data_IF_384975791356
#
_entry.id   IF_384975791356
#
_cell.length_a   1.000
_cell.length_b   1.000
_cell.length_c   1.000
_cell.angle_alpha   90.00
_cell.angle_beta   90.00
_cell.angle_gamma   90.00
#
_symmetry.space_group_name_H-M   'P 1'
#
loop_
_entity.id
_entity.type
_entity.pdbx_description
1 polymer ?
#
# COMPACT_ATOMS: atom_id res chain seq x y z
N UNK A 1 23.93 19.96 -61.78
CA UNK A 1 22.71 18.75 -61.75
C UNK A 1 22.53 18.61 -59.81
N UNK A 2 21.44 19.09 -59.40
CA UNK A 2 21.19 19.24 -57.76
C UNK A 2 21.36 17.99 -57.63
N UNK A 3 22.06 17.18 -56.40
CA UNK A 3 21.86 16.09 -56.01
C UNK A 3 21.07 15.56 -55.84
N UNK A 4 20.44 14.63 -55.76
CA UNK A 4 19.33 13.60 -56.08
C UNK A 4 19.48 12.29 -55.04
N UNK A 5 18.78 12.04 -54.01
CA UNK A 5 18.55 11.05 -53.30
C UNK A 5 17.42 10.40 -53.61
N UNK A 6 17.29 8.39 -53.82
CA UNK A 6 16.02 8.11 -53.38
C UNK A 6 16.06 7.86 -52.82
N UNK A 7 14.38 7.62 -51.93
CA UNK A 7 13.75 6.87 -50.85
C UNK A 7 13.74 5.68 -50.76
N UNK A 8 14.66 5.33 -49.90
CA UNK A 8 14.70 4.08 -49.52
C UNK A 8 13.14 2.85 -49.77
N UNK A 9 11.82 3.62 -49.06
CA UNK A 9 10.64 3.05 -49.40
C UNK A 9 9.78 3.44 -50.45
N UNK A 10 9.95 4.57 -50.94
CA UNK A 10 8.75 4.88 -51.72
C UNK A 10 9.31 4.87 -53.20
N UNK A 11 10.79 4.66 -52.92
CA UNK A 11 11.67 4.84 -54.29
C UNK A 11 11.60 6.47 -54.58
N UNK A 12 10.82 7.22 -54.73
CA UNK A 12 10.56 8.43 -55.42
C UNK A 12 12.05 9.36 -55.27
N UNK A 13 12.49 9.99 -56.09
CA UNK A 13 13.89 10.70 -55.66
C UNK A 13 13.29 12.61 -55.03
N UNK A 14 14.34 12.62 -54.26
CA UNK A 14 14.59 13.92 -53.64
C UNK A 14 15.55 14.65 -53.93
N UNK A 15 15.15 15.82 -54.12
CA UNK A 15 16.74 16.79 -54.50
C UNK A 15 17.30 17.37 -53.12
N UNK A 16 18.34 17.15 -52.70
CA UNK A 16 18.93 17.27 -51.48
C UNK A 16 20.18 18.63 -51.37
N UNK A 17 19.56 19.65 -51.10
CA UNK A 17 20.55 20.82 -51.14
C UNK A 17 21.28 20.68 -49.71
N UNK A 18 20.83 20.24 -48.83
CA UNK A 18 21.46 19.90 -47.51
C UNK A 18 21.15 18.43 -46.69
N UNK A 19 22.42 18.30 -45.96
CA UNK A 19 21.80 16.89 -45.16
C UNK A 19 20.45 16.77 -44.57
N UNK A 20 20.07 17.94 -44.36
CA UNK A 20 18.81 18.39 -43.30
C UNK A 20 17.81 18.30 -44.23
N UNK A 21 17.78 17.81 -45.27
CA UNK A 21 16.44 17.62 -46.42
C UNK A 21 15.94 16.83 -46.28
N UNK A 22 16.41 15.49 -46.01
CA UNK A 22 15.98 14.23 -45.48
C UNK A 22 15.77 13.88 -44.16
N UNK A 23 14.40 13.51 -43.45
CA UNK A 23 14.22 13.93 -42.23
C UNK A 23 14.84 12.54 -41.95
N UNK A 24 15.62 11.35 -42.25
CA UNK A 24 15.80 10.34 -42.25
C UNK A 24 17.11 9.83 -43.27
N UNK A 25 18.19 10.20 -42.84
CA UNK A 25 19.21 9.92 -43.88
C UNK A 25 20.91 9.16 -43.38
N UNK A 26 21.00 7.52 -43.29
CA UNK A 26 22.31 7.12 -43.01
C UNK A 26 22.93 7.63 -44.09
N UNK A 27 23.87 8.25 -43.96
CA UNK A 27 25.31 8.46 -45.11
C UNK A 27 26.10 7.16 -45.02
N UNK A 28 25.86 6.23 -44.51
CA UNK A 28 27.21 4.94 -44.46
C UNK A 28 26.41 3.83 -44.72
N UNK A 29 25.25 3.28 -44.58
CA UNK A 29 24.04 2.55 -45.40
C UNK A 29 23.42 3.36 -46.80
N UNK A 30 23.36 4.32 -46.77
CA UNK A 30 22.78 4.95 -48.33
C UNK A 30 20.79 4.89 -48.02
N UNK A 31 20.62 4.46 -46.67
CA UNK A 31 18.93 4.92 -46.62
C UNK A 31 18.98 5.71 -46.27
N UNK A 32 17.99 6.32 -46.81
CA UNK A 32 17.04 7.55 -46.50
C UNK A 32 15.47 7.46 -46.95
N UNK A 33 15.05 8.42 -46.12
CA UNK A 33 13.54 8.36 -45.66
C UNK A 33 13.08 9.96 -46.32
N UNK A 34 11.96 10.04 -47.18
CA UNK A 34 11.46 11.62 -47.36
C UNK A 34 10.25 11.45 -46.63
N UNK A 35 10.34 13.07 -46.09
CA UNK A 35 9.37 13.84 -45.46
C UNK A 35 7.96 12.82 -45.22
N UNK A 36 7.61 12.61 -46.96
CA UNK A 36 6.02 11.86 -46.75
C UNK A 36 5.97 10.40 -46.13
N UNK A 37 7.53 9.73 -46.57
CA UNK A 37 7.42 8.47 -45.92
C UNK A 37 7.62 8.54 -44.46
N UNK A 38 7.87 9.24 -43.61
CA UNK A 38 8.09 9.64 -42.55
C UNK A 38 7.23 9.78 -41.71
N UNK A 39 6.04 10.62 -42.23
CA UNK A 39 4.83 11.39 -41.88
C UNK A 39 3.81 9.48 -41.92
N UNK A 40 3.86 9.14 -43.30
CA UNK A 40 3.16 7.81 -43.19
C UNK A 40 3.51 6.68 -42.12
N UNK A 41 4.83 6.45 -42.38
CA UNK A 41 5.56 5.49 -40.80
C UNK A 41 4.37 5.89 -40.01
N UNK A 42 4.66 7.46 -39.33
CA UNK A 42 4.12 7.75 -38.34
C UNK A 42 2.97 7.52 -38.06
N UNK A 43 1.61 7.97 -38.79
CA UNK A 43 0.67 7.61 -38.80
C UNK A 43 0.40 6.54 -39.04
N UNK A 44 0.80 5.36 -39.38
CA UNK A 44 0.73 3.56 -39.09
C UNK A 44 1.16 3.13 -37.68
N UNK A 45 2.63 3.64 -37.49
CA UNK A 45 2.47 3.37 -35.91
C UNK A 45 1.70 3.79 -34.56
N UNK A 46 1.57 5.06 -35.17
CA UNK A 46 -0.41 5.78 -34.17
C UNK A 46 -1.21 4.92 -34.17
N UNK A 47 -1.62 4.71 -35.22
CA UNK A 47 -2.40 3.42 -35.61
C UNK A 47 -2.87 2.24 -35.05
N UNK A 48 -1.68 1.64 -34.99
CA UNK A 48 -1.05 0.61 -34.52
C UNK A 48 -1.25 0.81 -33.22
N UNK A 49 -0.63 1.87 -32.72
CA UNK A 49 -0.96 1.67 -31.09
C UNK A 49 -1.78 2.02 -30.63
N UNK A 50 -3.20 2.52 -31.23
CA UNK A 50 -4.58 2.93 -30.63
C UNK A 50 -4.97 1.63 -31.19
N UNK A 51 -5.00 0.32 -32.28
CA UNK A 51 -5.64 -0.40 -31.77
C UNK A 51 -4.76 -1.82 -30.81
N UNK A 52 -3.52 -1.86 -30.67
CA UNK A 52 -3.12 -2.75 -29.62
C UNK A 52 -3.48 -1.88 -28.08
N UNK A 53 -3.47 -1.01 -27.71
CA UNK A 53 -4.43 0.14 -27.21
C UNK A 53 -5.92 -0.28 -26.60
N UNK A 54 -6.24 -0.36 -28.12
CA UNK A 54 -7.91 -0.80 -27.42
C UNK A 54 -8.46 -2.58 -27.26
N UNK A 55 -7.24 -3.35 -28.18
CA UNK A 55 -7.45 -4.52 -27.55
C UNK A 55 -7.23 -5.09 -26.15
N UNK A 56 -5.78 -4.18 -25.47
CA UNK A 56 -5.43 -4.05 -24.15
C UNK A 56 -6.92 -3.74 -23.11
N UNK A 57 -6.99 -2.15 -23.96
CA UNK A 57 -8.45 -2.22 -22.94
C UNK A 57 -9.60 -3.24 -22.91
N UNK A 58 -9.85 -3.57 -23.52
CA UNK A 58 -10.95 -5.06 -24.31
C UNK A 58 -10.36 -6.00 -23.02
N UNK A 59 -8.99 -6.90 -22.92
CA UNK A 59 -8.62 -7.39 -21.91
C UNK A 59 -8.62 -7.03 -21.10
N UNK A 60 -8.45 -6.15 -20.63
CA UNK A 60 -8.62 -5.50 -18.95
C UNK A 60 -10.58 -5.43 -18.67
N UNK A 61 -11.20 -4.83 -19.77
CA UNK A 61 -12.64 -4.57 -19.85
C UNK A 61 -13.28 -6.34 -18.96
N UNK A 62 -13.22 -6.93 -20.24
CA UNK A 62 -13.15 -8.32 -19.35
C UNK A 62 -12.98 -9.08 -18.23
N UNK A 63 -11.59 -8.46 -18.06
CA UNK A 63 -11.05 -8.87 -16.44
C UNK A 63 -11.66 -8.37 -15.24
N UNK A 64 -11.94 -6.74 -15.45
CA UNK A 64 -12.94 -6.23 -14.50
C UNK A 64 -14.03 -6.25 -14.60
N UNK A 65 -14.90 -7.05 -15.26
CA UNK A 65 -16.07 -7.86 -15.58
C UNK A 65 -16.58 -8.78 -14.41
N UNK A 66 -15.31 -10.09 -14.66
CA UNK A 66 -14.85 -11.74 -13.96
C UNK A 66 -14.86 -10.93 -12.42
N UNK A 67 -13.52 -9.97 -12.30
CA UNK A 67 -12.93 -9.34 -10.99
C UNK A 67 -14.41 -8.72 -10.31
N UNK A 68 -15.10 -7.87 -10.61
CA UNK A 68 -15.85 -7.12 -9.92
C UNK A 68 -17.42 -8.12 -9.64
N UNK A 69 -17.67 -9.44 -10.33
CA UNK A 69 -18.08 -9.97 -9.66
C UNK A 69 -18.02 -10.69 -8.28
N UNK A 70 -16.41 -10.78 -8.04
CA UNK A 70 -15.67 -11.45 -7.37
C UNK A 70 -15.50 -10.71 -5.75
N UNK A 71 -15.16 -9.49 -6.27
CA UNK A 71 -15.09 -8.14 -5.59
C UNK A 71 -16.27 -7.40 -4.27
N UNK A 72 -17.09 -8.35 -4.18
CA UNK A 72 -18.71 -7.93 -3.47
C UNK A 72 -18.18 -7.73 -1.86
N UNK A 73 -18.10 -6.42 -1.30
CA UNK A 73 -17.27 -6.02 -0.14
C UNK A 73 -17.82 -7.36 0.73
N UNK A 74 -18.91 -7.97 1.00
CA UNK A 74 -19.01 -8.94 2.05
C UNK A 74 -18.06 -10.21 1.58
N UNK A 75 -17.77 -10.61 0.23
CA UNK A 75 -16.71 -11.57 0.05
C UNK A 75 -15.41 -11.09 0.29
N UNK A 76 -14.80 -9.72 0.09
CA UNK A 76 -13.86 -9.72 0.27
C UNK A 76 -13.55 -9.15 2.08
N UNK A 77 -14.87 -9.04 3.04
CA UNK A 77 -15.08 -8.77 4.29
C UNK A 77 -14.58 -10.36 4.89
N UNK A 78 -15.21 -11.49 4.14
CA UNK A 78 -15.11 -12.84 4.36
C UNK A 78 -13.88 -13.46 4.46
N UNK A 79 -13.03 -13.00 3.11
CA UNK A 79 -12.08 -13.35 3.24
C UNK A 79 -10.89 -12.83 4.05
N UNK A 80 -11.17 -11.80 4.26
CA UNK A 80 -9.91 -10.79 5.56
C UNK A 80 -10.37 -11.61 6.86
N UNK A 81 -11.43 -12.06 7.28
CA UNK A 81 -12.01 -12.59 8.32
C UNK A 81 -11.17 -14.11 8.60
N UNK A 82 -10.62 -14.77 7.71
CA UNK A 82 -9.72 -15.57 7.66
C UNK A 82 -8.14 -15.59 7.72
N UNK A 83 -7.78 -14.27 7.94
CA UNK A 83 -6.57 -13.59 7.95
C UNK A 83 -5.90 -12.89 9.26
N UNK A 84 -7.37 -11.84 9.67
CA UNK A 84 -7.20 -11.02 10.28
C UNK A 84 -7.72 -10.90 11.53
N UNK A 85 -7.87 -10.83 12.53
CA UNK A 85 -8.58 -10.81 13.70
C UNK A 85 -8.87 -10.19 14.21
N UNK A 86 -10.57 -9.61 14.71
CA UNK A 86 -10.85 -8.36 15.36
C UNK A 86 -10.97 -7.46 13.44
N UNK A 87 -10.81 -5.75 13.58
CA UNK A 87 -10.73 -5.13 12.97
C UNK A 87 -11.95 -4.46 12.28
N UNK A 88 -12.95 -5.43 12.50
CA UNK A 88 -14.23 -5.72 11.84
C UNK A 88 -14.90 -3.88 10.82
N UNK A 89 -14.69 -2.85 11.79
CA UNK A 89 -14.83 -1.56 10.82
C UNK A 89 -14.42 -1.65 10.25
N UNK A 90 -12.76 -1.53 9.91
CA UNK A 90 -12.02 -1.02 9.39
C UNK A 90 -12.01 -2.16 7.95
N UNK A 91 -12.20 -3.55 7.98
CA UNK A 91 -12.77 -4.33 7.13
C UNK A 91 -14.12 -3.85 6.14
N UNK A 92 -14.41 -3.68 6.64
CA UNK A 92 -15.94 -3.04 5.86
C UNK A 92 -15.42 -1.82 5.63
N UNK A 93 -15.10 -1.18 5.95
CA UNK A 93 -15.13 0.43 5.06
C UNK A 93 -13.74 0.55 4.29
N UNK A 94 -12.69 -0.47 3.96
CA UNK A 94 -11.97 -0.86 3.16
C UNK A 94 -12.42 -1.84 1.70
N UNK A 95 -13.56 -2.66 2.23
CA UNK A 95 -14.47 -3.55 1.39
C UNK A 95 -15.07 -2.59 0.38
N UNK A 96 -15.97 -1.77 1.18
CA UNK A 96 -16.96 -1.02 0.63
C UNK A 96 -15.67 0.11 -0.30
N UNK A 97 -14.58 1.11 0.13
CA UNK A 97 -13.51 1.77 -0.33
C UNK A 97 -12.94 1.18 -1.82
N UNK A 98 -12.85 0.06 -1.86
CA UNK A 98 -12.09 -1.13 -3.06
C UNK A 98 -12.78 -1.04 -4.35
N UNK A 99 -14.36 -1.93 -3.44
CA UNK A 99 -15.53 -1.95 -4.17
C UNK A 99 -15.71 -0.68 -4.88
N UNK A 100 -16.22 0.40 -5.04
CA UNK A 100 -16.62 1.82 -5.27
C UNK A 100 -15.43 2.25 -5.88
N UNK A 101 -13.99 1.77 -5.76
CA UNK A 101 -13.10 2.44 -7.15
C UNK A 101 -13.02 1.66 -8.11
N UNK A 102 -13.33 0.36 -8.00
CA UNK A 102 -13.56 -0.07 -9.13
C UNK A 102 -14.50 -0.45 -9.82
N UNK A 103 -16.25 0.32 -9.52
CA UNK A 103 -17.15 0.32 -10.04
C UNK A 103 -16.78 1.88 -10.78
N UNK A 104 -16.21 2.17 -9.87
CA UNK A 104 -15.92 4.27 -10.48
C UNK A 104 -14.84 3.68 -11.64
N UNK A 105 -14.15 2.90 -11.84
CA UNK A 105 -13.34 2.89 -13.25
C UNK A 105 -13.81 2.13 -14.27
N UNK A 106 -14.82 1.16 -14.07
CA UNK A 106 -15.87 0.50 -14.81
C UNK A 106 -16.60 1.64 -15.20
N UNK A 107 -17.47 2.67 -14.40
CA UNK A 107 -18.60 2.93 -14.97
C UNK A 107 -17.51 4.43 -16.18
N UNK A 108 -16.24 4.72 -15.82
CA UNK A 108 -15.30 5.49 -17.01
C UNK A 108 -15.33 4.81 -18.36
N UNK A 109 -15.01 3.36 -18.08
CA UNK A 109 -14.90 2.37 -19.47
C UNK A 109 -16.42 2.27 -20.11
N UNK A 110 -17.49 2.20 -19.22
CA UNK A 110 -18.75 1.75 -19.96
C UNK A 110 -19.67 3.08 -20.40
N UNK A 111 -18.68 4.44 -20.08
CA UNK A 111 -19.49 5.48 -21.22
C UNK A 111 -18.58 6.12 -21.29
N UNK A 112 -19.24 7.11 -22.70
CA UNK A 112 -18.60 8.67 -23.47
C UNK A 112 -18.33 9.14 -22.15
N UNK A 113 -16.88 10.08 -22.48
CA UNK A 113 -16.29 11.25 -21.45
C UNK A 113 -17.56 12.21 -21.28
N UNK A 114 -18.33 12.14 -22.64
CA UNK A 114 -19.44 13.16 -22.32
C UNK A 114 -20.87 13.42 -21.75
N UNK A 115 -20.84 11.77 -21.57
CA UNK A 115 -22.35 11.47 -21.00
C UNK A 115 -21.87 11.07 -19.10
N UNK A 116 -20.83 11.15 -19.06
CA UNK A 116 -20.86 10.88 -17.79
C UNK A 116 -20.67 11.59 -16.46
N UNK A 117 -21.21 11.05 -15.38
CA UNK A 117 -21.67 12.03 -14.04
C UNK A 117 -20.01 11.51 -13.18
N UNK A 118 -19.48 12.99 -13.01
CA UNK A 118 -18.01 12.73 -12.38
C UNK A 118 -18.31 12.36 -10.62
N UNK A 119 -18.18 11.09 -11.34
CA UNK A 119 -17.60 10.27 -10.11
C UNK A 119 -15.86 10.68 -9.24
N UNK A 120 -15.73 11.13 -8.23
CA UNK A 120 -14.52 11.68 -7.91
C UNK A 120 -13.80 10.31 -7.31
N UNK A 121 -12.64 10.40 -7.42
CA UNK A 121 -11.54 9.17 -6.99
C UNK A 121 -11.30 9.57 -5.02
N UNK A 122 -11.93 8.41 -5.07
CA UNK A 122 -11.76 8.18 -2.99
C UNK A 122 -11.00 7.58 -2.46
N UNK A 123 -9.28 7.88 -2.51
CA UNK A 123 -8.65 7.47 -1.28
C UNK A 123 -8.46 7.29 -0.11
N UNK A 124 -8.03 6.20 0.13
CA UNK A 124 -8.61 6.14 2.06
C UNK A 124 -7.11 6.49 2.74
N UNK A 125 -7.66 7.07 4.32
CA UNK A 125 -6.70 7.25 4.89
C UNK A 125 -6.69 6.58 5.89
N UNK A 126 -5.48 5.38 6.72
CA UNK A 126 -5.60 4.75 7.48
C UNK A 126 -5.23 4.56 8.57
N UNK A 127 -5.40 4.94 10.34
CA UNK A 127 -5.26 5.19 11.15
C UNK A 127 -5.53 3.87 12.58
N UNK A 128 -4.04 3.88 13.11
CA UNK A 128 -3.97 2.68 13.60
C UNK A 128 -2.33 2.36 14.56
N UNK A 129 -3.03 1.96 15.71
CA UNK A 129 -1.13 1.58 16.46
C UNK A 129 -0.42 0.94 15.42
N UNK A 130 1.32 0.90 15.89
CA UNK A 130 2.33 -0.04 15.53
C UNK A 130 1.40 -1.31 15.79
N UNK A 131 1.66 -2.28 14.48
CA UNK A 131 1.78 -3.81 14.97
C UNK A 131 -0.20 -4.31 14.79
N UNK A 132 -0.83 -3.11 14.73
CA UNK A 132 -2.66 -3.48 14.82
C UNK A 132 -2.60 -4.31 13.28
N UNK A 133 -1.81 -4.05 12.59
CA UNK A 133 -2.18 -5.08 10.97
C UNK A 133 -2.45 -4.10 10.33
N UNK A 134 -1.84 -3.14 10.09
CA UNK A 134 -2.73 -2.07 9.17
C UNK A 134 -2.27 -2.92 7.80
N UNK A 135 -0.76 -2.89 7.39
CA UNK A 135 -0.01 -3.31 6.10
C UNK A 135 -0.61 -5.33 5.93
N UNK A 136 -0.64 -5.97 6.76
CA UNK A 136 -1.47 -6.90 6.50
C UNK A 136 -2.57 -6.90 6.13
N UNK A 137 -3.61 -6.42 6.66
CA UNK A 137 -4.92 -6.40 6.03
C UNK A 137 -4.90 -5.65 4.62
N UNK A 138 -4.28 -4.70 4.49
CA UNK A 138 -3.86 -4.43 2.83
C UNK A 138 -3.46 -5.06 1.95
N UNK A 139 -2.02 -5.89 2.37
CA UNK A 139 -1.07 -7.15 1.57
C UNK A 139 -2.48 -8.21 1.57
N UNK A 140 -3.30 -8.85 2.34
CA UNK A 140 -4.42 -9.73 2.01
C UNK A 140 -5.56 -9.35 0.94
N UNK A 141 -5.76 -7.77 1.32
CA UNK A 141 -6.93 -7.52 0.30
C UNK A 141 -6.24 -7.52 -0.92
N UNK A 142 -5.00 -6.89 -1.00
CA UNK A 142 -4.42 -6.60 -2.73
C UNK A 142 -4.38 -8.16 -3.26
N UNK A 143 -3.81 -9.18 -2.27
CA UNK A 143 -3.87 -10.13 -2.29
C UNK A 143 -5.13 -11.33 -2.78
N UNK A 144 -5.96 -11.29 -2.47
CA UNK A 144 -7.29 -11.63 -2.52
C UNK A 144 -7.69 -10.96 -4.38
N UNK A 145 -7.56 -10.07 -4.29
CA UNK A 145 -8.07 -9.44 -5.80
C UNK A 145 -6.76 -9.37 -6.83
N UNK A 146 -5.68 -10.31 -6.71
CA UNK A 146 -5.00 -10.63 -8.34
C UNK A 146 -4.14 -8.80 -8.19
N UNK A 147 -4.43 -8.03 -7.50
CA UNK A 147 -4.04 -6.20 -8.23
C UNK A 147 -2.68 -6.23 -8.15
N UNK A 148 -1.88 -5.33 -8.58
CA UNK A 148 -0.54 -4.72 -8.27
C UNK A 148 -0.44 -4.19 -6.72
N UNK A 149 0.34 -4.22 -6.13
CA UNK A 149 0.39 -3.77 -4.97
C UNK A 149 2.06 -3.50 -4.42
N UNK A 150 1.88 -2.04 -4.09
CA UNK A 150 3.28 -1.41 -3.49
C UNK A 150 2.75 -0.81 -2.40
N UNK A 151 4.38 -1.13 -1.18
CA UNK A 151 4.10 -0.17 -0.13
C UNK A 151 5.69 0.48 -0.20
N UNK A 152 5.28 1.95 -0.20
CA UNK A 152 6.57 3.10 0.27
C UNK A 152 6.38 3.47 1.67
N UNK A 153 7.57 4.24 2.18
CA UNK A 153 7.73 4.20 3.23
C UNK A 153 7.75 6.06 3.21
N UNK A 154 6.32 6.57 3.76
CA UNK A 154 6.69 8.21 2.98
C UNK A 154 7.81 8.75 4.01
N UNK A 155 8.06 8.19 4.88
CA UNK A 155 9.38 8.76 6.03
C UNK A 155 10.68 9.11 5.42
N UNK A 156 10.93 8.17 4.28
CA UNK A 156 11.92 8.12 3.03
C UNK A 156 11.64 9.38 2.41
N UNK A 157 10.60 9.88 1.94
CA UNK A 157 10.61 10.74 0.86
C UNK A 157 10.93 11.81 1.20
N UNK A 158 11.15 12.73 -0.27
CA UNK A 158 11.61 14.12 0.04
C UNK A 158 10.84 15.02 -0.77
N UNK A 159 11.00 16.07 -0.92
CA UNK A 159 10.70 17.19 -1.72
C UNK A 159 12.14 17.37 -3.42
N UNK A 160 11.30 17.40 -4.17
CA UNK A 160 12.28 17.11 -5.88
C UNK A 160 13.35 18.14 -5.28
N UNK A 161 14.40 17.31 -5.77
CA UNK A 161 15.87 18.00 -5.37
C UNK A 161 16.36 18.12 -4.43
N UNK A 162 15.73 17.44 -2.81
CA UNK A 162 16.61 17.51 -1.37
C UNK A 162 17.38 15.67 -1.75
N UNK A 163 17.70 15.41 -1.15
CA UNK A 163 18.84 14.24 -0.53
C UNK A 163 17.67 12.96 -0.34
N UNK A 164 17.21 12.71 -1.15
CA UNK A 164 16.34 11.04 -0.78
C UNK A 164 15.36 10.95 -1.94
N UNK A 165 14.43 10.26 -1.48
CA UNK A 165 13.71 9.37 -2.64
C UNK A 165 12.42 10.52 -3.47
N UNK A 166 12.40 10.54 -4.12
CA UNK A 166 11.31 11.75 -4.93
C UNK A 166 9.96 10.45 -4.63
N UNK A 167 9.00 11.13 -4.64
CA UNK A 167 7.37 10.96 -4.14
C UNK A 167 7.03 9.99 -5.51
N UNK A 168 7.59 10.24 -6.30
CA UNK A 168 7.82 9.08 -8.26
C UNK A 168 8.36 7.73 -8.06
N UNK A 169 8.92 7.46 -7.06
CA UNK A 169 9.59 6.14 -6.34
C UNK A 169 7.98 5.12 -5.82
N UNK A 170 6.88 5.87 -5.51
CA UNK A 170 5.79 5.20 -4.99
C UNK A 170 5.04 4.39 -6.14
N UNK A 171 4.75 4.94 -7.41
CA UNK A 171 4.68 4.68 -8.58
C UNK A 171 5.44 3.63 -9.04
N UNK A 172 7.02 4.09 -9.40
CA UNK A 172 8.07 3.02 -9.64
C UNK A 172 7.87 1.92 -8.72
N UNK A 173 7.57 1.78 -7.54
CA UNK A 173 7.37 0.41 -6.80
C UNK A 173 6.18 -0.44 -7.34
N UNK A 174 4.99 0.39 -7.87
CA UNK A 174 4.12 -0.07 -8.33
C UNK A 174 4.10 -1.08 -9.83
N UNK A 175 5.02 -0.16 -10.50
CA UNK A 175 5.21 -0.20 -11.71
C UNK A 175 5.93 -1.68 -12.29
N UNK A 176 7.05 -2.31 -10.66
CA UNK A 176 7.98 -3.05 -11.15
C UNK A 176 7.01 -4.32 -10.14
N UNK A 177 6.19 -3.92 -9.20
CA UNK A 177 5.20 -5.17 -8.63
C UNK A 177 4.16 -5.33 -9.66
N UNK A 178 3.84 -4.47 -10.58
CA UNK A 178 3.09 -4.69 -11.88
C UNK A 178 3.44 -5.90 -13.25
N UNK A 179 4.64 -5.99 -12.28
CA UNK A 179 6.11 -6.98 -13.90
C UNK A 179 5.64 -5.93 -14.92
N UNK A 180 6.07 -4.20 -14.98
CA UNK A 180 6.69 -3.88 -15.73
C UNK A 180 5.29 -3.33 -16.54
N UNK A 181 4.10 -4.34 -16.44
CA UNK A 181 3.02 -3.61 -17.42
C UNK A 181 1.87 -2.36 -16.92
N UNK A 182 2.40 -1.47 -17.56
CA UNK A 182 1.86 -0.04 -17.39
C UNK A 182 0.23 -0.27 -17.19
N UNK A 183 -0.54 -0.70 -17.86
CA UNK A 183 -2.01 -0.82 -17.81
C UNK A 183 -2.40 -1.70 -16.17
N UNK A 184 -1.92 -2.39 -15.87
CA UNK A 184 -1.83 -3.40 -14.81
C UNK A 184 -1.22 -1.96 -13.57
N UNK A 185 -0.50 -1.81 -14.00
CA UNK A 185 0.29 -0.94 -13.00
C UNK A 185 -0.70 0.62 -12.74
N UNK A 186 -1.26 0.75 -13.31
CA UNK A 186 -2.39 2.16 -13.49
C UNK A 186 -3.98 1.72 -12.71
N UNK A 187 -4.05 0.15 -12.61
CA UNK A 187 -5.14 -0.10 -11.70
C UNK A 187 -5.11 -1.02 -10.49
N UNK A 188 -3.69 -0.45 -9.94
CA UNK A 188 -2.80 -0.94 -8.80
C UNK A 188 -3.26 -0.44 -7.49
N UNK A 189 -2.90 -0.66 -6.28
CA UNK A 189 -2.99 -0.15 -5.10
C UNK A 189 -1.58 0.45 -4.59
N UNK A 190 -1.38 1.78 -3.97
CA UNK A 190 -0.13 2.10 -3.60
C UNK A 190 -0.75 2.37 -1.84
N UNK A 191 0.14 1.85 -1.19
CA UNK A 191 0.22 1.74 -0.04
C UNK A 191 1.16 3.12 0.49
N UNK A 192 1.02 4.02 1.28
CA UNK A 192 1.74 4.89 1.76
C UNK A 192 1.91 5.34 3.33
N UNK A 193 2.97 4.16 3.96
CA UNK A 193 3.05 3.56 5.41
C UNK A 193 4.07 4.75 5.98
N UNK A 194 3.70 4.74 7.07
CA UNK A 194 4.11 6.12 8.12
C UNK A 194 3.92 7.63 7.76
N UNK A 195 2.76 7.78 7.37
CA UNK A 195 2.17 8.80 6.79
C UNK A 195 2.65 9.64 8.01
N UNK A 196 2.46 9.82 9.03
CA UNK A 196 2.17 10.15 10.26
C UNK A 196 3.39 10.92 10.21
N UNK A 197 4.54 10.59 9.56
CA UNK A 197 5.83 11.18 10.02
C UNK A 197 6.18 12.68 8.71
N UNK A 198 5.32 12.41 7.73
CA UNK A 198 5.54 13.90 6.98
C UNK A 198 4.84 14.31 7.57
N UNK A 199 3.63 14.87 8.77
CA UNK A 199 3.11 15.35 9.06
C UNK A 199 4.06 16.97 10.13
N UNK A 200 3.28 17.88 9.60
CA UNK A 200 3.85 19.16 9.88
C UNK A 200 3.84 19.10 11.76
N UNK A 201 5.21 19.64 12.51
CA UNK A 201 5.23 19.42 13.59
C UNK A 201 4.73 20.46 14.61
N UNK A 202 3.26 20.56 15.12
CA UNK A 202 2.44 21.98 15.53
C UNK A 202 3.42 21.58 16.88
N UNK A 203 4.50 22.32 17.06
CA UNK A 203 4.89 22.79 18.68
C UNK A 203 3.79 24.24 18.72
N UNK A 204 3.77 24.10 20.70
CA UNK A 204 3.38 25.24 21.60
C UNK A 204 4.28 26.16 21.32
N UNK A 205 5.66 26.48 20.73
CA UNK A 205 6.43 27.47 20.44
C UNK A 205 6.61 27.62 19.24
N UNK A 206 5.88 28.71 18.87
CA UNK A 206 5.94 29.54 17.43
C UNK A 206 7.39 30.19 17.29
N UNK A 207 8.20 28.97 17.11
CA UNK A 207 9.63 29.75 16.49
C UNK A 207 9.66 29.36 15.19
N UNK A 208 9.32 30.15 14.05
CA UNK A 208 9.30 30.46 12.51
C UNK A 208 10.15 29.86 11.90
N UNK A 209 10.89 28.11 12.36
CA UNK A 209 10.62 27.17 11.34
C UNK A 209 10.36 26.48 10.76
N UNK A 210 9.46 26.67 9.93
CA UNK A 210 8.57 26.07 9.20
C UNK A 210 9.86 24.81 8.79
N UNK A 211 9.40 23.90 9.17
CA UNK A 211 10.55 22.76 8.69
C UNK A 211 9.48 22.65 7.35
N UNK A 212 10.16 22.68 5.93
CA UNK A 212 9.89 23.08 4.46
C UNK A 212 9.73 21.71 3.97
N UNK A 213 10.71 20.81 4.54
CA UNK A 213 10.67 19.65 4.20
C UNK A 213 9.41 18.67 3.93
N UNK A 214 8.67 18.71 5.05
CA UNK A 214 7.79 17.87 5.26
C UNK A 214 5.99 18.02 4.85
N UNK A 215 5.87 19.79 4.45
CA UNK A 215 4.89 20.08 3.69
C UNK A 215 5.19 19.73 2.09
N UNK A 216 6.40 20.20 1.47
CA UNK A 216 6.84 20.08 0.63
C UNK A 216 6.49 18.45 -0.35
N UNK A 217 7.04 17.81 0.79
CA UNK A 217 6.34 16.42 0.25
C UNK A 217 5.00 16.01 0.54
N UNK A 218 3.92 16.88 1.06
CA UNK A 218 2.62 16.44 1.16
C UNK A 218 2.10 17.29 -0.07
N UNK A 219 2.80 18.49 -0.30
CA UNK A 219 2.63 19.01 -1.83
C UNK A 219 2.34 18.17 -3.09
N UNK A 220 3.62 17.76 -3.14
CA UNK A 220 4.09 16.92 -3.73
C UNK A 220 3.57 15.52 -4.26
N UNK A 221 3.25 15.41 -3.28
CA UNK A 221 1.90 13.39 -3.36
C UNK A 221 0.88 14.48 -3.79
N UNK A 222 0.27 15.70 -3.58
CA UNK A 222 -1.12 15.92 -4.04
C UNK A 222 -1.23 15.70 -5.66
N UNK A 223 -0.72 15.80 -6.52
CA UNK A 223 -0.57 15.69 -7.75
C UNK A 223 -0.87 14.18 -8.12
N UNK A 224 -0.25 13.21 -7.13
CA UNK A 224 -0.69 12.04 -7.81
C UNK A 224 -1.77 11.40 -7.14
N UNK A 225 -2.29 11.95 -6.09
CA UNK A 225 -3.55 11.39 -5.29
C UNK A 225 -4.66 12.07 -6.26
N UNK A 226 -4.38 13.27 -6.73
CA UNK A 226 -5.60 13.55 -7.98
C UNK A 226 -5.74 12.96 -8.66
N UNK A 227 -4.40 12.50 -9.52
CA UNK A 227 -4.46 11.67 -10.64
C UNK A 227 -3.68 12.38 -11.90
N UNK A 228 -2.59 12.27 -11.78
CA UNK A 228 -1.71 12.97 -13.51
C UNK A 228 -0.64 11.87 -13.72
N UNK A 229 -0.43 12.06 -14.72
CA UNK A 229 0.86 11.63 -15.26
C UNK A 229 2.18 11.80 -14.81
N UNK A 230 2.83 10.72 -14.05
CA UNK A 230 3.78 10.56 -13.56
C UNK A 230 5.23 9.89 -13.87
N UNK A 231 6.57 10.99 -14.22
CA UNK A 231 7.47 10.28 -15.13
C UNK A 231 8.20 10.27 -14.73
N UNK A 232 9.02 8.47 -14.41
CA UNK A 232 10.37 7.58 -13.97
C UNK A 232 11.03 7.57 -14.66
N UNK A 233 12.21 7.25 -14.29
CA UNK A 233 13.41 6.65 -15.07
C UNK A 233 13.42 5.25 -14.13
N UNK A 234 13.35 3.95 -15.04
CA UNK A 234 13.79 2.33 -14.63
C UNK A 234 15.43 2.37 -13.90
N UNK A 235 15.11 1.28 -12.61
CA UNK A 235 15.87 1.16 -12.00
C UNK A 235 17.52 0.73 -12.45
N UNK A 236 18.52 1.54 -11.98
CA UNK A 236 19.96 1.47 -12.25
C UNK A 236 20.24 2.52 -13.64
N UNK A 237 19.34 3.17 -13.87
CA UNK A 237 19.39 3.91 -14.84
C UNK A 237 20.04 5.34 -14.47
N UNK A 238 20.92 6.21 -14.45
CA UNK A 238 21.08 8.02 -14.20
C UNK A 238 20.40 8.60 -14.52
N UNK A 239 19.63 9.45 -13.52
CA UNK A 239 19.47 10.77 -14.67
C UNK A 239 19.86 11.13 -15.46
N UNK A 240 19.88 11.06 -16.30
CA UNK A 240 20.35 11.77 -17.97
C UNK A 240 19.24 12.32 -18.52
N UNK A 241 19.64 13.16 -19.29
CA UNK A 241 18.18 13.78 -19.99
C UNK A 241 17.58 13.00 -20.97
N UNK A 242 18.33 12.17 -21.44
CA UNK A 242 17.94 11.43 -22.90
C UNK A 242 18.08 9.60 -22.33
N UNK A 243 17.91 9.37 -21.00
CA UNK A 243 17.31 8.28 -20.34
C UNK A 243 16.08 8.08 -20.91
N UNK A 244 15.50 6.85 -21.27
CA UNK A 244 14.14 6.70 -21.63
C UNK A 244 12.96 6.69 -20.44
N UNK A 245 12.24 7.52 -20.14
CA UNK A 245 11.24 7.24 -19.22
C UNK A 245 9.79 7.09 -19.39
N UNK A 246 9.55 5.98 -18.57
CA UNK A 246 8.02 5.32 -18.45
C UNK A 246 7.44 6.61 -17.90
N UNK A 247 5.86 6.61 -18.11
CA UNK A 247 4.83 7.59 -18.05
C UNK A 247 3.50 6.65 -17.45
N UNK A 248 3.08 7.01 -16.70
CA UNK A 248 2.25 6.38 -15.87
C UNK A 248 0.92 7.45 -15.29
N UNK A 249 0.01 6.71 -15.79
CA UNK A 249 -1.41 7.80 -15.36
C UNK A 249 -1.74 7.05 -14.10
N UNK A 250 -1.63 8.00 -13.00
CA UNK A 250 -2.27 8.04 -11.28
C UNK A 250 -3.65 7.90 -11.13
N UNK A 251 -4.46 8.24 -12.36
CA UNK A 251 -6.08 8.58 -12.32
C UNK A 251 -6.60 7.56 -11.81
N UNK A 252 -6.68 5.97 -12.21
CA UNK A 252 -6.87 5.22 -12.00
C UNK A 252 -6.22 3.94 -10.37
N UNK A 253 -5.06 4.57 -10.08
CA UNK A 253 -4.64 3.93 -9.08
C UNK A 253 -5.34 4.40 -7.62
N UNK A 254 -5.42 3.22 -6.96
CA UNK A 254 -5.69 3.31 -5.28
C UNK A 254 -5.05 3.52 -4.75
N UNK A 255 -4.76 4.86 -4.32
CA UNK A 255 -3.57 5.43 -3.12
C UNK A 255 -4.32 5.15 -1.86
N UNK A 256 -3.65 4.39 -0.57
CA UNK A 256 -4.12 4.23 0.58
C UNK A 256 -2.39 4.46 1.68
N UNK A 257 -3.23 5.77 2.71
CA UNK A 257 -2.11 6.29 3.15
C UNK A 257 -2.35 6.23 4.46
N UNK A 258 -1.20 5.68 5.17
CA UNK A 258 -1.25 4.86 6.52
C UNK A 258 -0.11 5.59 7.88
N UNK A 259 -0.71 5.35 8.87
CA UNK A 259 0.74 5.67 10.04
C UNK A 259 -0.16 4.90 11.50
N UNK A 260 0.87 5.99 12.45
CA UNK A 260 0.40 5.31 13.72
C UNK A 260 -0.39 6.85 14.20
N UNK A 261 -0.66 7.47 13.72
CA UNK A 261 -1.10 8.64 14.07
C UNK A 261 -0.65 9.38 16.36
N UNK A 262 0.45 8.68 16.26
CA UNK A 262 0.31 8.68 18.13
C UNK A 262 0.31 10.21 18.00
N UNK A 263 -0.84 10.16 19.62
CA UNK A 263 -1.13 11.05 20.26
C UNK A 263 -2.23 11.89 19.62
N UNK A 264 -3.14 11.54 18.47
CA UNK A 264 -4.79 12.15 18.24
C UNK A 264 -5.70 11.65 18.48
N UNK A 265 -5.29 10.68 19.38
CA UNK A 265 -6.18 10.47 20.82
C UNK A 265 -6.75 11.70 21.71
N UNK A 266 -5.90 12.35 21.88
CA UNK A 266 -5.39 13.28 23.12
C UNK A 266 -5.89 14.43 21.99
N UNK A 267 -6.21 14.61 20.67
CA UNK A 267 -6.46 15.61 20.13
C UNK A 267 -8.25 15.55 20.14
N UNK A 268 -8.71 14.33 19.82
CA UNK A 268 -10.06 13.88 19.64
C UNK A 268 -10.56 14.16 20.96
N UNK A 269 -10.29 13.59 22.53
CA UNK A 269 -10.25 14.05 23.43
C UNK A 269 -10.65 15.38 23.97
N UNK A 270 -9.83 16.13 23.47
CA UNK A 270 -9.73 17.87 23.45
C UNK A 270 -11.03 18.05 23.00
N UNK A 271 -11.71 17.60 21.51
CA UNK A 271 -12.81 18.25 20.98
C UNK A 271 -13.74 17.58 21.16
N UNK A 272 -13.89 16.39 21.85
CA UNK A 272 -14.86 16.03 22.49
C UNK A 272 -15.34 16.83 24.03
N UNK A 273 -14.33 16.71 25.06
CA UNK A 273 -14.45 17.67 25.94
C UNK A 273 -14.67 19.11 25.77
N UNK A 274 -14.62 19.58 24.83
CA UNK A 274 -15.34 21.01 24.25
C UNK A 274 -16.53 21.25 23.92
N UNK A 275 -16.99 20.01 23.56
CA UNK A 275 -18.32 20.19 22.63
C UNK A 275 -18.78 19.96 24.11
N UNK A 276 -18.78 19.09 25.17
CA UNK A 276 -19.51 18.51 26.17
C UNK A 276 -19.46 20.06 26.99
N UNK A 277 -18.72 20.59 27.36
CA UNK A 277 -18.38 22.26 27.93
C UNK A 277 -19.29 22.79 27.15
N UNK A 278 -20.64 22.89 27.01
CA UNK A 278 -22.01 23.56 27.00
C UNK A 278 -21.64 24.62 27.86
N UNK A 279 -21.40 25.98 27.59
CA UNK A 279 -22.06 27.13 28.78
C UNK A 279 -23.63 27.04 29.06
N UNK A 280 -23.55 26.33 30.65
CA UNK A 280 -24.99 26.45 30.81
C UNK A 280 -24.50 25.70 32.52
N UNK A 281 -25.32 26.77 33.52
CA UNK A 281 -25.37 26.42 34.96
C UNK A 281 -25.94 24.52 34.93
N UNK A 282 -25.19 23.79 35.12
CA UNK A 282 -26.01 22.29 35.25
C UNK A 282 -24.65 20.86 34.49
N UNK A 283 -23.28 21.90 34.40
CA UNK A 283 -22.34 21.02 34.51
C UNK A 283 -22.02 19.58 35.06
N UNK A 284 -22.10 18.33 34.91
CA UNK A 284 -22.11 17.08 36.11
C UNK A 284 -20.66 17.15 35.94
N UNK A 285 -20.23 17.61 37.43
CA UNK A 285 -18.70 17.24 37.32
C UNK A 285 -18.66 15.81 37.98
N UNK A 286 -18.44 14.75 36.59
CA UNK A 286 -18.25 13.66 36.65
C UNK A 286 -17.27 13.47 37.28
N UNK A 287 -17.09 12.66 38.25
CA UNK A 287 -15.72 12.30 39.29
C UNK A 287 -14.75 11.92 38.44
N UNK A 288 -13.75 11.90 38.83
CA UNK A 288 -11.86 11.60 38.49
C UNK A 288 -12.37 10.21 37.41
N UNK A 289 -13.18 9.55 36.29
CA UNK A 289 -13.18 8.58 35.50
C UNK A 289 -12.28 8.47 35.08
N UNK A 290 -11.34 7.05 35.01
CA UNK A 290 -11.00 6.05 33.85
C UNK A 290 -10.75 7.44 32.59
N UNK A 291 -9.40 7.91 31.83
CA UNK A 291 -9.35 8.40 30.64
C UNK A 291 -9.58 7.36 29.73
N UNK A 292 -10.45 8.06 28.44
CA UNK A 292 -11.14 7.05 27.79
C UNK A 292 -9.89 6.32 26.85
N UNK A 293 -10.46 5.28 26.51
CA UNK A 293 -9.61 3.90 25.91
C UNK A 293 -9.27 4.82 24.51
N UNK A 294 -8.04 3.97 24.39
CA UNK A 294 -8.24 4.44 22.41
C UNK A 294 -9.00 3.98 21.80
N UNK A 295 -9.27 3.23 21.98
CA UNK A 295 -10.71 2.11 20.91
C UNK A 295 -11.91 3.09 20.91
N UNK A 296 -11.78 3.74 21.88
CA UNK A 296 -13.41 4.67 22.04
C UNK A 296 -13.54 5.50 21.93
N UNK A 297 -12.33 6.14 21.33
CA UNK A 297 -11.70 7.81 20.99
C UNK A 297 -11.49 7.47 19.17
N UNK A 298 -10.83 6.55 18.97
CA UNK A 298 -10.19 6.47 17.67
C UNK A 298 -11.13 6.23 16.25
N UNK A 299 -12.31 5.66 16.60
CA UNK A 299 -13.59 5.56 15.51
C UNK A 299 -13.93 6.87 15.74
N UNK A 300 -13.85 8.31 16.57
CA UNK A 300 -14.47 9.25 16.25
C UNK A 300 -13.72 10.29 15.72
N UNK A 301 -12.67 9.95 15.07
CA UNK A 301 -11.51 10.69 13.98
C UNK A 301 -12.11 11.56 13.20
N UNK A 302 -12.18 12.94 13.04
CA UNK A 302 -13.01 13.93 12.06
C UNK A 302 -11.83 13.79 11.49
N UNK A 303 -11.59 14.70 10.18
CA UNK A 303 -10.87 15.60 9.22
C UNK A 303 -10.05 16.64 9.91
N UNK A 304 -10.98 17.09 10.64
CA UNK A 304 -10.13 18.73 11.41
C UNK A 304 -9.08 17.80 12.48
N UNK A 305 -9.41 16.53 12.98
CA UNK A 305 -8.57 15.97 14.19
C UNK A 305 -7.18 16.08 13.31
N UNK A 306 -7.40 15.37 11.88
CA UNK A 306 -6.39 15.17 11.24
C UNK A 306 -5.23 16.43 10.85
N UNK A 307 -6.12 17.85 10.06
CA UNK A 307 -5.84 18.87 10.21
C UNK A 307 -4.85 19.49 11.38
N UNK A 308 -5.50 19.20 12.48
CA UNK A 308 -4.57 19.34 13.94
C UNK A 308 -3.54 18.64 14.30
N UNK A 309 -3.77 17.30 14.09
CA UNK A 309 -2.18 16.80 13.82
C UNK A 309 -1.19 17.06 12.86
N UNK A 310 -1.19 17.77 11.49
CA UNK A 310 -0.35 18.25 11.28
C UNK A 310 -0.60 17.86 9.74
N UNK A 311 -1.85 17.11 9.16
CA UNK A 311 -2.26 17.15 7.67
C UNK A 311 -2.71 17.99 6.91
N UNK A 312 -2.40 18.48 5.49
CA UNK A 312 -2.58 19.80 5.24
C UNK A 312 -4.08 19.41 4.52
N UNK A 313 -4.92 20.77 4.67
CA UNK A 313 -6.53 20.34 4.01
C UNK A 313 -6.26 19.98 2.74
N UNK A 314 -5.46 20.44 2.29
CA UNK A 314 -5.58 19.92 0.53
C UNK A 314 -5.27 18.17 0.73
N UNK A 315 -4.44 17.63 1.24
CA UNK A 315 -4.38 16.41 1.34
C UNK A 315 -5.88 15.30 1.89
N UNK A 316 -6.19 16.07 2.90
CA UNK A 316 -7.34 15.12 3.39
C UNK A 316 -8.64 15.58 3.15
N UNK A 317 -8.92 16.34 1.68
CA UNK A 317 -9.71 16.52 0.62
C UNK A 317 -9.55 15.46 -0.19
N UNK A 318 -8.45 14.97 -0.57
CA UNK A 318 -7.94 13.87 -1.35
C UNK A 318 -8.02 12.74 -0.66
N UNK A 319 -8.31 12.63 0.90
CA UNK A 319 -8.73 10.70 1.16
C UNK A 319 -9.93 11.26 2.23
N UNK A 320 -11.13 10.96 1.55
CA UNK A 320 -12.21 11.43 2.19
C UNK A 320 -12.91 10.23 2.82
N UNK A 321 -11.67 9.27 2.32
CA UNK A 321 -12.57 7.43 3.30
C UNK A 321 -11.08 7.72 4.50
N UNK A 322 -11.97 7.51 6.04
CA UNK A 322 -10.98 7.43 7.30
C UNK A 322 -11.64 5.91 7.53
N UNK A 323 -10.42 5.52 7.84
CA UNK A 323 -10.26 3.86 8.17
C UNK A 323 -9.60 4.08 9.11
N UNK A 324 -10.00 3.26 10.63
CA UNK A 324 -9.23 3.27 11.69
C UNK A 324 -9.27 1.72 12.32
N UNK A 325 -8.27 1.40 12.86
CA UNK A 325 -7.77 0.41 13.42
C UNK A 325 -7.35 0.59 14.81
N UNK A 326 -8.34 -0.79 15.56
CA UNK A 326 -8.27 -0.51 17.06
C UNK A 326 -6.83 -1.37 17.38
N UNK A 327 -6.31 -0.94 18.82
CA UNK A 327 -5.48 -1.74 19.52
C UNK A 327 -5.69 -3.00 19.88
N UNK A 328 -4.38 -4.13 20.04
CA UNK A 328 -4.74 -5.22 19.95
C UNK A 328 -4.49 -5.38 21.69
N UNK A 329 -5.58 -5.99 22.46
CA UNK A 329 -6.06 -6.31 23.62
C UNK A 329 -5.00 -8.07 23.56
N UNK A 330 -4.85 -8.28 25.05
CA UNK A 330 -4.05 -9.49 24.86
C UNK A 330 -5.19 -10.87 24.60
N UNK A 331 -6.52 -10.87 24.58
CA UNK A 331 -7.20 -11.77 23.77
C UNK A 331 -7.31 -11.72 22.45
N UNK A 332 -7.33 -10.62 21.68
CA UNK A 332 -6.73 -11.13 20.15
C UNK A 332 -5.69 -11.03 20.00
N UNK A 333 -4.31 -10.54 20.59
CA UNK A 333 -2.92 -11.31 20.40
C UNK A 333 -3.00 -13.11 20.25
N UNK A 334 -3.64 -13.43 21.56
CA UNK A 334 -3.49 -14.93 21.53
C UNK A 334 -4.55 -15.90 20.41
N UNK A 335 -5.64 -14.71 20.00
CA UNK A 335 -6.72 -15.24 18.66
C UNK A 335 -5.50 -15.10 17.71
N UNK A 336 -4.76 -14.41 17.06
CA UNK A 336 -4.00 -13.93 16.29
C UNK A 336 -2.75 -15.08 16.21
N UNK A 337 -2.47 -15.68 17.48
CA UNK A 337 -1.68 -16.89 17.72
C UNK A 337 -1.97 -18.18 16.91
N UNK A 338 -3.27 -18.19 16.30
CA UNK A 338 -3.64 -19.51 16.91
C UNK A 338 -4.83 -19.73 15.70
N UNK A 339 -5.97 -18.92 15.49
CA UNK A 339 -7.20 -18.69 14.48
C UNK A 339 -6.84 -18.80 12.71
N UNK A 340 -6.12 -17.47 12.80
CA UNK A 340 -5.78 -17.66 11.28
C UNK A 340 -5.52 -18.48 10.13
N UNK A 341 -5.79 -18.64 8.96
CA UNK A 341 -5.03 -19.52 8.21
C UNK A 341 -3.37 -20.00 8.49
N UNK A 342 -2.63 -18.58 8.46
CA UNK A 342 -1.03 -17.80 8.55
C UNK A 342 -0.67 -17.76 10.19
N UNK A 343 -1.73 -18.09 11.05
CA UNK A 343 -1.48 -17.69 12.71
C UNK A 343 0.45 -18.62 12.83
N UNK A 344 0.99 -17.84 13.41
CA UNK A 344 2.13 -18.11 13.73
C UNK A 344 2.45 -19.68 14.46
N UNK A 345 1.42 -20.26 15.41
CA UNK A 345 1.63 -21.24 15.90
C UNK A 345 1.07 -22.62 14.75
N UNK A 346 0.01 -22.33 14.12
CA UNK A 346 -0.42 -23.03 12.81
C UNK A 346 0.87 -23.42 11.68
N UNK A 347 1.60 -22.43 11.30
CA UNK A 347 2.76 -22.71 10.50
C UNK A 347 4.01 -23.48 11.32
N UNK A 348 3.93 -23.41 12.11
CA UNK A 348 5.15 -23.97 13.11
C UNK A 348 4.92 -25.40 13.22
N UNK A 349 3.79 -25.74 13.77
CA UNK A 349 2.86 -27.06 13.42
C UNK A 349 3.37 -27.61 12.79
N UNK A 350 2.66 -27.05 10.82
CA UNK A 350 2.85 -27.49 9.93
C UNK A 350 4.50 -27.64 9.63
N UNK A 351 5.21 -27.20 10.03
CA UNK A 351 7.14 -27.36 9.93
C UNK A 351 7.29 -28.50 9.87
N UNK A 352 7.14 -28.18 11.87
CA UNK A 352 7.53 -29.85 12.69
C UNK A 352 6.72 -31.40 12.14
N UNK A 353 5.91 -30.99 11.47
CA UNK A 353 5.00 -32.11 10.99
C UNK A 353 5.73 -32.72 9.62
N UNK A 354 6.07 -32.09 9.02
CA UNK A 354 7.40 -32.83 8.33
C UNK A 354 8.32 -33.03 8.33
N UNK A 355 8.81 -32.89 9.77
CA UNK A 355 9.73 -34.25 10.60
C UNK A 355 9.58 -34.86 11.12
N UNK A 356 8.22 -35.33 11.19
CA UNK A 356 7.42 -36.58 12.60
C UNK A 356 7.54 -36.01 13.81
N UNK A 357 7.16 -34.62 14.10
CA UNK A 357 6.96 -33.89 15.84
C UNK A 357 5.65 -33.49 15.33
N UNK A 358 5.11 -33.88 16.89
CA UNK A 358 3.55 -32.94 17.04
C UNK A 358 3.89 -32.09 17.81
N UNK A 359 3.77 -31.19 17.30
CA UNK A 359 3.89 -29.55 18.17
C UNK A 359 2.98 -29.14 18.99
N UNK A 360 2.82 -29.06 20.12
CA UNK A 360 1.64 -28.24 20.90
C UNK A 360 2.41 -27.56 21.84
N UNK A 361 1.51 -25.62 22.15
CA UNK A 361 1.54 -24.47 22.97
C UNK A 361 0.67 -25.14 23.99
N UNK A 362 1.35 -24.90 25.20
CA UNK A 362 0.45 -24.98 26.57
C UNK A 362 -0.54 -23.70 26.38
N UNK A 363 -1.43 -23.76 26.75
CA UNK A 363 -2.09 -22.13 27.38
C UNK A 363 -1.22 -21.31 27.67
N UNK A 364 -0.61 -21.84 29.00
CA UNK A 364 -0.06 -20.51 29.41
C UNK A 364 1.43 -20.23 28.66
N UNK A 365 1.97 -21.05 27.56
CA UNK A 365 2.95 -20.22 26.53
C UNK A 365 2.60 -19.57 25.92
N UNK A 366 1.37 -19.45 25.20
CA UNK A 366 0.41 -18.80 24.55
C UNK A 366 0.33 -17.70 25.29
N UNK A 367 -0.34 -17.08 26.29
CA UNK A 367 -0.57 -16.32 27.10
C UNK A 367 0.98 -15.73 27.48
N UNK A 368 2.32 -16.05 27.68
CA UNK A 368 3.71 -15.80 27.75
C UNK A 368 3.85 -14.93 26.32
N UNK A 369 3.28 -15.51 25.17
CA UNK A 369 3.75 -14.98 24.56
C UNK A 369 2.75 -13.80 24.23
N UNK A 370 1.81 -13.81 24.51
CA UNK A 370 0.79 -12.44 24.33
C UNK A 370 1.10 -11.49 25.02
N UNK A 371 2.00 -11.98 26.27
CA UNK A 371 2.01 -11.17 27.24
C UNK A 371 3.20 -9.93 27.40
N UNK A 372 4.48 -10.83 26.39
CA UNK A 372 5.55 -10.73 26.22
C UNK A 372 5.72 -9.66 24.45
N UNK A 373 4.67 -9.49 23.42
CA UNK A 373 4.51 -9.06 23.05
C UNK A 373 3.67 -7.49 23.42
N UNK A 374 2.82 -7.77 24.57
CA UNK A 374 2.07 -6.31 24.79
C UNK A 374 3.50 -5.31 25.66
N UNK A 375 4.47 -6.28 26.17
CA UNK A 375 5.58 -5.36 27.18
C UNK A 375 6.35 -4.68 26.20
N UNK A 376 6.60 -5.37 25.15
CA UNK A 376 7.37 -5.10 24.21
C UNK A 376 6.86 -3.61 23.24
N UNK A 377 5.13 -3.63 23.41
CA UNK A 377 4.48 -2.58 22.91
C UNK A 377 4.26 -2.51 20.93
N UNK A 378 4.73 -3.76 20.91
CA UNK A 378 4.63 -3.74 19.24
C UNK A 378 3.83 -4.37 18.31
N UNK A 379 2.63 -4.89 19.30
CA UNK A 379 1.55 -5.38 18.73
C UNK A 379 1.87 -6.54 18.49
N UNK A 380 1.24 -7.27 17.13
CA UNK A 380 1.49 -8.76 16.63
C UNK A 380 2.48 -8.33 15.63
N UNK A 381 3.32 -7.77 15.80
CA UNK A 381 4.54 -8.05 14.90
C UNK A 381 5.61 -8.62 15.48
N UNK A 382 5.56 -8.55 16.80
CA UNK A 382 6.39 -9.05 17.57
C UNK A 382 6.30 -10.73 17.59
N UNK A 383 5.05 -11.12 17.92
CA UNK A 383 3.96 -12.36 17.82
C UNK A 383 5.53 -13.67 17.09
N UNK A 384 5.57 -13.17 16.24
CA UNK A 384 6.44 -14.35 15.08
C UNK A 384 7.65 -14.63 15.57
N UNK A 385 8.65 -13.14 16.08
CA UNK A 385 9.71 -13.38 16.56
C UNK A 385 9.84 -14.09 18.21
N UNK A 386 8.74 -13.55 18.85
CA UNK A 386 9.10 -14.65 20.31
C UNK A 386 8.62 -15.92 20.18
N UNK A 387 7.85 -16.54 18.93
CA UNK A 387 8.19 -18.03 18.81
C UNK A 387 9.47 -18.24 18.08
N UNK A 388 10.03 -17.38 17.25
CA UNK A 388 10.98 -18.12 16.59
C UNK A 388 12.42 -18.48 17.40
N UNK A 389 12.27 -17.10 18.55
CA UNK A 389 13.25 -17.20 19.10
C UNK A 389 13.30 -18.40 20.18
N UNK A 390 12.76 -19.06 20.44
CA UNK A 390 12.29 -20.35 21.57
C UNK A 390 11.62 -21.73 20.15
N UNK A 391 11.35 -21.63 19.13
CA UNK A 391 11.79 -22.55 18.06
C UNK A 391 13.18 -22.97 17.32
N UNK A 392 14.12 -21.84 17.61
CA UNK A 392 15.65 -21.89 16.84
C UNK A 392 15.88 -23.30 17.31
N UNK A 393 16.32 -23.17 18.53
CA UNK A 393 16.77 -25.02 18.84
C UNK A 393 16.25 -25.66 18.85
N UNK A 394 14.98 -25.96 19.26
CA UNK A 394 14.07 -27.23 19.14
C UNK A 394 14.33 -27.45 17.42
N UNK A 395 14.02 -26.72 16.31
CA UNK A 395 14.05 -27.14 14.90
C UNK A 395 15.38 -27.21 14.98
N UNK A 396 16.81 -26.81 15.27
CA UNK A 396 18.17 -27.30 15.33
C UNK A 396 18.24 -28.76 15.62
N UNK A 397 17.62 -28.54 16.61
CA UNK A 397 17.82 -30.03 17.27
C UNK A 397 17.05 -31.72 16.80
N UNK A 398 15.93 -31.43 16.42
CA UNK A 398 14.85 -32.49 16.28
C UNK A 398 15.29 -33.19 15.00
N UNK A 399 15.69 -32.33 13.86
CA UNK A 399 16.24 -33.81 12.53
C UNK A 399 17.07 -34.29 12.93
N UNK A 400 17.95 -34.44 14.16
CA UNK A 400 18.55 -35.37 14.60
C UNK A 400 18.18 -36.97 14.83
N UNK A 401 16.94 -37.07 14.89
CA UNK A 401 16.61 -38.38 14.76
C UNK A 401 15.13 -38.62 14.23
N UNK A 402 14.79 -39.68 13.31
CA UNK A 402 13.88 -39.97 12.70
C UNK A 402 12.86 -40.59 13.53
N UNK A 403 12.60 -40.87 14.84
CA UNK A 403 11.62 -41.00 15.40
C UNK A 403 10.33 -39.94 15.46
N UNK A 404 9.16 -40.40 15.92
CA UNK A 404 7.64 -39.59 15.62
C UNK A 404 7.86 -39.12 17.42
N UNK A 405 7.84 -37.78 17.66
CA UNK A 405 7.97 -37.07 18.65
C UNK A 405 6.83 -36.08 19.05
N UNK A 406 6.62 -36.00 20.25
CA UNK A 406 5.48 -34.93 20.75
C UNK A 406 6.48 -34.02 21.57
N UNK A 407 6.83 -32.63 21.09
CA UNK A 407 6.77 -31.26 21.61
C UNK A 407 6.28 -30.56 22.27
N UNK A 408 6.07 -30.47 23.54
CA UNK A 408 4.92 -29.51 24.06
C UNK A 408 5.93 -27.88 24.43
N UNK A 409 5.37 -26.78 24.21
CA UNK A 409 6.17 -25.28 24.65
C UNK A 409 5.54 -25.38 26.14
N UNK A 410 6.25 -24.91 26.50
CA UNK A 410 5.42 -24.27 28.20
C UNK A 410 6.03 -22.54 28.28
N UNK A 411 5.25 -22.23 29.06
CA UNK A 411 5.40 -20.57 29.78
C UNK A 411 6.78 -20.52 29.99
N UNK A 412 7.46 -21.50 30.18
CA UNK A 412 9.05 -21.37 30.93
C UNK A 412 10.05 -21.63 29.90
N UNK A 413 9.48 -22.32 28.22
CA UNK A 413 10.45 -22.09 27.07
C UNK A 413 10.70 -20.67 27.08
N UNK A 414 9.06 -19.97 27.11
CA UNK A 414 8.96 -19.03 25.92
C UNK A 414 9.81 -17.63 27.59
N UNK A 415 9.59 -17.85 28.77
CA UNK A 415 9.90 -16.83 29.65
C UNK A 415 11.78 -16.86 29.86
N UNK A 416 11.84 -18.12 30.18
CA UNK A 416 13.33 -18.70 30.93
C UNK A 416 14.17 -19.31 29.73
N UNK A 417 13.59 -19.91 28.26
CA UNK A 417 14.48 -20.42 27.52
C UNK A 417 14.66 -22.09 27.77
N UNK A 418 13.48 -22.38 28.94
CA UNK A 418 13.45 -23.91 29.17
C UNK A 418 13.72 -24.89 28.27
N UNK A 419 14.12 -25.83 28.16
CA UNK A 419 14.05 -27.03 27.15
C UNK A 419 12.37 -27.40 27.20
N UNK A 420 12.22 -27.95 26.32
CA UNK A 420 10.62 -28.11 26.24
C UNK A 420 10.53 -29.72 26.20
N UNK A 421 9.30 -29.66 26.70
CA UNK A 421 8.72 -31.46 26.97
C UNK A 421 8.93 -32.26 25.99
N UNK A 422 9.49 -33.40 25.90
CA UNK A 422 9.92 -34.05 24.60
C UNK A 422 9.40 -35.50 24.85
N UNK A 423 8.44 -36.12 24.53
CA UNK A 423 7.98 -37.36 24.11
C UNK A 423 8.12 -37.92 22.82
N UNK A 424 9.03 -38.97 23.05
CA UNK A 424 8.71 -40.06 22.03
C UNK A 424 7.59 -40.69 21.72
N UNK A 425 7.42 -40.66 20.59
CA UNK A 425 5.91 -41.59 20.65
C UNK A 425 6.17 -43.05 19.89
N UNK A 426 5.37 -43.91 20.24
CA UNK A 426 5.76 -45.27 19.73
C UNK A 426 5.45 -45.44 18.00
#
# INVERSE_FOLDING_TARGET
KDPTIQCSFCKRRVVVHSQYDLPVYDPRSGFALCARCVTDIYKAIEAHQVEVNKEADAETMSNLDEEMSRIKPHLIKEYLDKYIINQDQAKKILSVAVYNHYKRMKYGFDHKEDELDEIEKSNVIILGPSGCGKTALLSHLAKMLDIPFAVTDSSSLTEAGFVGSDVEVAVRNLYYAADKNITRCEHGIIYLDEFDKIARKSGENNTITADPGHEGVQQSLLKMLEGSEVEFTARGQRKHPEAPTIKVNTKNILFIVGGAFVGIEKIIAKRLKATDTGIGFGAKIEGQNEKPKYNDLIHKTRPEDLMKFGIIPEIIGRLPVICTLEDLDENALLRILTEPRNAPVRQYKKLMEMDNVDLEFSDDALHAVAQKAIERKTGARSLKGIIEDVMLDIMFDIPKSDKHRKVTITADCINNHATPIVEDLE
#
